data_IF_772502657837
#
_entry.id   IF_772502657837
#
_cell.length_a   1.000
_cell.length_b   1.000
_cell.length_c   1.000
_cell.angle_alpha   90.00
_cell.angle_beta   90.00
_cell.angle_gamma   90.00
#
_symmetry.space_group_name_H-M   'P 1'
#
loop_
_entity.id
_entity.type
_entity.pdbx_description
1 polymer ?
#
# COMPACT_ATOMS: atom_id res chain seq x y z
N UNK A 1 1.35 -8.97 -9.02
CA UNK A 1 1.60 -7.66 -8.27
C UNK A 1 3.41 -7.76 -7.65
N UNK A 2 3.89 -6.94 -7.67
CA UNK A 2 4.93 -6.58 -6.45
C UNK A 2 4.65 -5.74 -5.13
N UNK A 3 4.37 -6.56 -3.75
CA UNK A 3 4.14 -5.54 -2.82
C UNK A 3 5.65 -5.31 -2.41
N UNK A 4 5.52 -4.27 -1.32
CA UNK A 4 6.35 -3.16 -0.04
C UNK A 4 6.79 -4.66 0.70
N UNK A 5 8.11 -4.35 1.50
CA UNK A 5 8.27 -4.85 2.70
C UNK A 5 7.61 -4.59 3.60
N UNK A 6 6.95 -3.11 4.01
CA UNK A 6 6.16 -2.53 4.93
C UNK A 6 4.88 -3.14 4.66
N UNK A 7 4.49 -3.04 3.31
CA UNK A 7 2.92 -4.14 2.97
C UNK A 7 3.30 -5.27 3.79
N UNK A 8 3.86 -5.93 3.03
CA UNK A 8 4.37 -8.01 3.63
C UNK A 8 4.15 -7.73 5.14
N UNK A 9 4.93 -6.90 5.91
CA UNK A 9 4.97 -6.88 7.17
C UNK A 9 4.03 -6.61 8.14
N UNK A 10 2.97 -5.87 7.94
CA UNK A 10 1.35 -5.24 8.30
C UNK A 10 0.94 -6.57 8.29
N UNK A 11 0.56 -6.55 7.03
CA UNK A 11 -0.17 -8.33 6.59
C UNK A 11 0.49 -9.21 7.83
N UNK A 12 1.67 -9.75 8.02
CA UNK A 12 2.27 -10.31 8.70
C UNK A 12 2.26 -10.01 9.85
N UNK A 13 2.19 -9.48 10.47
CA UNK A 13 2.29 -8.91 12.31
C UNK A 13 0.54 -8.81 12.59
N UNK A 14 -0.36 -8.88 11.78
CA UNK A 14 -1.67 -9.03 12.44
C UNK A 14 -2.04 -10.87 13.01
N UNK A 15 -1.15 -11.60 12.32
CA UNK A 15 -1.33 -13.20 12.85
C UNK A 15 -0.08 -13.49 13.36
N UNK A 16 0.93 -12.84 13.07
CA UNK A 16 2.54 -13.45 13.67
C UNK A 16 3.08 -12.54 14.69
N UNK A 17 3.81 -13.34 16.18
CA UNK A 17 4.42 -12.38 16.61
C UNK A 17 5.78 -12.02 16.03
N UNK A 18 6.42 -10.63 15.74
CA UNK A 18 7.69 -10.48 15.70
C UNK A 18 8.51 -10.22 16.26
N UNK A 19 9.54 -10.59 16.06
CA UNK A 19 10.88 -10.76 17.13
C UNK A 19 12.04 -9.20 16.40
N UNK A 20 11.62 -9.19 15.61
CA UNK A 20 13.39 -8.12 15.30
C UNK A 20 12.13 -7.61 13.73
N UNK A 21 12.81 -6.73 13.49
CA UNK A 21 12.83 -6.26 11.77
C UNK A 21 13.83 -5.19 11.44
N UNK A 22 14.14 -5.23 10.47
CA UNK A 22 14.98 -4.05 9.53
C UNK A 22 14.78 -2.90 9.14
N UNK A 23 15.17 -2.59 8.17
CA UNK A 23 15.38 -1.41 7.09
C UNK A 23 13.83 -1.92 6.43
N UNK A 24 12.74 -1.53 6.52
CA UNK A 24 11.47 -1.91 5.52
C UNK A 24 11.15 -0.09 5.12
N UNK A 25 10.53 -0.56 3.43
CA UNK A 25 10.08 0.50 2.92
C UNK A 25 9.00 0.43 2.20
N UNK A 26 8.26 1.49 2.01
CA UNK A 26 6.96 1.49 0.96
C UNK A 26 7.32 1.39 -0.28
N UNK A 27 8.40 1.53 -0.89
CA UNK A 27 9.15 2.17 -2.20
C UNK A 27 9.64 0.92 -2.66
N UNK A 28 9.88 -0.31 -1.98
CA UNK A 28 10.42 -1.54 -2.62
C UNK A 28 8.90 -2.27 -3.29
N UNK A 29 9.92 -3.18 -3.68
CA UNK A 29 8.43 -4.29 -4.31
C UNK A 29 8.96 -5.81 -4.46
N UNK A 30 8.31 -6.43 -3.60
CA UNK A 30 8.65 -8.00 -3.91
C UNK A 30 7.94 -8.78 -4.82
N UNK A 31 8.10 -10.03 -5.15
CA UNK A 31 7.15 -10.86 -5.92
C UNK A 31 7.02 -12.29 -4.59
N UNK A 32 6.82 -13.28 -4.87
CA UNK A 32 6.33 -14.43 -4.18
C UNK A 32 7.51 -14.73 -3.78
N UNK A 33 6.71 -15.67 -2.36
CA UNK A 33 8.38 -16.11 -1.11
C UNK A 33 8.68 -17.28 -1.97
N UNK A 34 9.94 -17.73 -1.36
CA UNK A 34 10.56 -18.93 -1.57
C UNK A 34 11.04 -18.84 -0.12
N UNK A 35 10.88 -20.96 0.09
CA UNK A 35 11.45 -21.45 1.22
C UNK A 35 12.91 -21.47 1.09
N UNK A 36 13.63 -21.16 1.63
CA UNK A 36 15.17 -21.09 1.27
C UNK A 36 15.56 -22.06 2.24
N UNK A 37 16.17 -23.94 1.73
CA UNK A 37 16.28 -25.06 2.26
C UNK A 37 18.36 -24.94 2.49
N UNK A 38 18.63 -23.66 1.86
CA UNK A 38 20.37 -24.35 2.37
C UNK A 38 21.00 -22.95 1.65
N UNK A 39 22.32 -22.63 2.27
CA UNK A 39 23.25 -21.36 1.94
C UNK A 39 23.49 -21.37 0.82
N UNK A 40 23.41 -22.45 -0.63
CA UNK A 40 23.51 -22.83 -1.98
C UNK A 40 22.77 -22.10 -2.65
N UNK A 41 21.75 -21.44 -2.73
CA UNK A 41 20.46 -21.86 -3.02
C UNK A 41 20.63 -20.22 -3.93
N UNK A 42 20.56 -20.22 -4.91
CA UNK A 42 20.16 -18.54 -6.36
C UNK A 42 19.34 -17.98 -5.50
N UNK A 43 19.94 -16.90 -5.29
CA UNK A 43 18.84 -15.51 -4.74
C UNK A 43 18.60 -15.28 -6.25
N UNK A 44 17.14 -14.87 -6.03
CA UNK A 44 16.59 -13.83 -7.17
C UNK A 44 16.28 -12.82 -6.14
N UNK A 45 16.97 -11.00 -7.19
CA UNK A 45 16.41 -10.20 -6.70
C UNK A 45 14.99 -10.20 -6.57
N UNK A 46 14.53 -8.65 -5.68
CA UNK A 46 12.86 -8.74 -5.66
C UNK A 46 12.14 -10.26 -5.76
N UNK A 47 12.91 -10.56 -4.39
CA UNK A 47 11.53 -11.76 -4.46
C UNK A 47 11.57 -12.43 -2.49
N UNK A 48 10.96 -12.35 -2.08
CA UNK A 48 10.94 -12.81 -0.41
C UNK A 48 11.53 -14.23 -0.25
N UNK A 49 12.40 -14.44 0.94
CA UNK A 49 12.68 -15.37 1.15
C UNK A 49 12.75 -15.87 2.52
N UNK A 50 12.38 -16.95 2.83
CA UNK A 50 11.92 -17.48 4.20
C UNK A 50 12.75 -18.53 4.38
N UNK A 51 13.35 -18.01 5.71
CA UNK A 51 15.14 -18.81 6.17
C UNK A 51 14.61 -19.79 7.24
N UNK A 52 14.55 -20.67 7.60
CA UNK A 52 14.68 -21.42 8.82
C UNK A 52 15.96 -21.24 9.67
N UNK A 53 15.94 -20.99 10.81
CA UNK A 53 16.99 -20.65 11.74
C UNK A 53 17.12 -18.91 11.98
N UNK A 54 17.02 -18.91 13.25
CA UNK A 54 17.19 -17.50 13.77
C UNK A 54 18.34 -17.18 14.25
N UNK A 55 20.01 -17.75 13.56
CA UNK A 55 21.22 -16.93 13.61
C UNK A 55 21.33 -16.33 12.74
N UNK A 56 21.88 -14.62 12.55
CA UNK A 56 21.77 -13.62 11.46
C UNK A 56 23.33 -13.91 11.08
N UNK A 57 24.37 -14.11 12.38
CA UNK A 57 25.81 -14.62 11.66
C UNK A 57 25.67 -15.57 10.98
N UNK A 58 25.23 -16.59 10.46
CA UNK A 58 25.31 -17.81 9.79
C UNK A 58 24.46 -17.13 8.65
N UNK A 59 23.76 -16.34 8.38
CA UNK A 59 23.18 -15.70 6.87
C UNK A 59 23.73 -14.34 6.25
N UNK A 60 24.12 -13.95 7.12
CA UNK A 60 25.19 -12.33 7.20
C UNK A 60 25.84 -13.08 5.46
N UNK A 61 26.73 -13.60 5.38
CA UNK A 61 27.38 -13.53 4.19
C UNK A 61 26.59 -13.15 3.36
N UNK A 62 25.17 -14.31 3.09
CA UNK A 62 24.76 -14.31 1.82
C UNK A 62 23.45 -13.39 1.88
N UNK A 63 23.03 -12.83 3.02
CA UNK A 63 22.06 -11.85 2.97
C UNK A 63 22.84 -10.49 1.95
N UNK A 64 24.39 -9.98 2.87
CA UNK A 64 24.79 -9.08 1.98
C UNK A 64 25.58 -9.07 0.64
N UNK A 65 25.30 -10.43 -0.19
CA UNK A 65 25.97 -10.53 -1.19
C UNK A 65 24.62 -9.98 -1.95
N UNK A 66 23.34 -10.43 -1.83
CA UNK A 66 22.75 -10.42 -2.52
C UNK A 66 21.69 -8.69 -2.61
N UNK A 67 21.78 -7.71 -3.41
CA UNK A 67 20.60 -6.65 -3.02
C UNK A 67 18.87 -6.78 -3.36
N UNK A 68 18.41 -6.28 -3.24
CA UNK A 68 16.86 -6.12 -3.10
C UNK A 68 16.04 -7.40 -2.88
N UNK A 69 16.40 -8.10 -1.88
CA UNK A 69 15.98 -9.35 -1.09
C UNK A 69 15.13 -8.91 -0.05
N UNK A 70 13.85 -8.98 0.25
CA UNK A 70 13.22 -9.33 1.76
C UNK A 70 13.29 -10.91 2.52
N UNK A 71 13.68 -10.77 3.22
CA UNK A 71 14.27 -11.93 4.06
C UNK A 71 13.10 -12.10 4.94
N UNK A 72 13.11 -12.73 5.71
CA UNK A 72 12.14 -13.66 6.80
C UNK A 72 12.69 -14.86 7.40
N UNK A 73 13.36 -14.33 8.60
CA UNK A 73 13.80 -15.65 9.69
C UNK A 73 12.84 -15.80 10.45
N UNK A 74 12.72 -17.66 10.41
CA UNK A 74 11.82 -18.31 11.06
C UNK A 74 12.92 -18.93 12.60
N UNK A 75 12.45 -18.54 13.46
CA UNK A 75 12.94 -19.01 14.72
C UNK A 75 12.48 -18.35 16.20
N UNK A 76 13.11 -19.28 17.14
CA UNK A 76 13.02 -18.15 18.65
C UNK A 76 14.52 -17.62 19.05
N UNK A 77 14.66 -16.79 19.71
CA UNK A 77 15.34 -15.69 20.38
C UNK A 77 15.52 -14.50 19.40
N UNK A 78 16.73 -14.02 19.92
CA UNK A 78 17.32 -12.86 19.00
C UNK A 78 17.77 -12.82 18.10
N UNK A 79 18.15 -12.46 17.36
CA UNK A 79 19.03 -12.02 15.96
C UNK A 79 20.00 -11.55 16.90
N UNK A 80 21.11 -11.95 17.02
CA UNK A 80 22.32 -11.51 17.66
C UNK A 80 23.08 -11.21 16.08
N UNK A 81 22.78 -10.18 15.72
CA UNK A 81 23.79 -8.98 14.64
C UNK A 81 24.29 -7.72 14.96
N UNK A 82 26.02 -7.68 15.31
CA UNK A 82 26.36 -6.62 15.33
C UNK A 82 26.90 -5.76 14.20
N UNK A 83 26.07 -6.08 12.99
CA UNK A 83 26.66 -5.24 11.45
C UNK A 83 25.49 -4.55 11.53
N UNK A 84 26.12 -3.52 11.17
CA UNK A 84 25.30 -1.79 10.90
C UNK A 84 24.77 -2.48 9.50
N UNK A 85 25.25 -2.90 8.60
CA UNK A 85 25.40 -3.37 7.01
C UNK A 85 24.14 -3.71 7.10
N UNK A 86 23.92 -5.05 8.31
CA UNK A 86 22.74 -6.30 8.33
C UNK A 86 21.44 -5.52 8.84
N UNK A 87 21.45 -4.22 9.48
CA UNK A 87 19.94 -3.26 9.38
C UNK A 87 19.84 -2.59 8.69
N UNK A 88 20.72 -2.50 7.36
CA UNK A 88 19.69 -1.59 6.24
C UNK A 88 19.13 -2.75 5.20
N UNK A 89 18.88 -3.88 5.25
CA UNK A 89 18.79 -4.66 4.67
C UNK A 89 16.91 -4.69 5.45
N UNK A 90 16.27 -5.18 4.26
CA UNK A 90 14.61 -5.13 4.47
C UNK A 90 14.94 -7.00 4.76
N UNK A 91 14.55 -6.98 6.54
CA UNK A 91 13.86 -8.38 6.92
C UNK A 91 13.23 -8.06 8.16
N UNK A 92 12.04 -9.12 8.10
CA UNK A 92 11.68 -9.38 9.66
C UNK A 92 12.48 -10.95 10.46
N UNK A 93 12.04 -11.25 11.19
CA UNK A 93 12.20 -11.82 12.26
C UNK A 93 11.08 -12.53 13.09
N UNK A 94 10.47 -13.72 12.81
CA UNK A 94 8.93 -14.63 13.03
C UNK A 94 9.31 -15.44 14.30
N UNK A 95 8.60 -15.18 15.24
CA UNK A 95 8.65 -16.68 16.10
C UNK A 95 8.24 -17.78 15.67
N UNK A 96 9.09 -18.58 14.89
CA UNK A 96 7.88 -19.75 14.39
C UNK A 96 9.02 -20.95 14.90
N UNK A 97 8.77 -22.19 15.44
CA UNK A 97 9.75 -23.09 16.01
C UNK A 97 10.06 -24.62 15.07
N UNK A 98 9.06 -24.85 14.69
CA UNK A 98 8.67 -25.97 13.59
C UNK A 98 8.50 -25.79 12.43
N UNK A 99 8.55 -26.92 11.62
CA UNK A 99 8.35 -26.89 10.21
C UNK A 99 6.84 -26.98 10.00
N UNK A 100 6.19 -27.16 10.64
CA UNK A 100 4.15 -27.07 9.99
C UNK A 100 4.37 -25.67 10.50
N UNK A 101 4.75 -25.16 11.50
CA UNK A 101 4.23 -23.55 11.63
C UNK A 101 4.57 -22.59 10.50
N UNK A 102 5.90 -23.30 10.08
CA UNK A 102 6.85 -22.45 8.73
C UNK A 102 6.03 -22.90 7.18
N UNK A 103 5.51 -24.20 7.12
CA UNK A 103 4.76 -24.24 6.31
C UNK A 103 3.59 -23.57 6.37
N UNK A 104 2.86 -23.32 7.48
CA UNK A 104 1.71 -22.85 7.57
C UNK A 104 1.15 -21.29 7.08
N UNK A 105 2.78 -20.69 7.81
CA UNK A 105 3.19 -19.29 7.68
C UNK A 105 3.29 -19.21 6.22
N UNK A 106 4.15 -20.19 5.42
CA UNK A 106 4.56 -19.75 3.47
C UNK A 106 3.08 -19.74 3.17
N UNK A 107 1.92 -20.74 3.34
CA UNK A 107 0.84 -20.59 2.63
C UNK A 107 0.33 -19.30 2.67
N UNK A 108 0.16 -18.63 4.04
CA UNK A 108 -0.64 -17.12 4.72
C UNK A 108 0.14 -15.83 3.87
N UNK A 109 1.74 -16.21 3.57
CA UNK A 109 2.22 -14.96 2.73
C UNK A 109 1.88 -15.17 1.34
N UNK A 110 1.57 -16.49 1.05
CA UNK A 110 1.13 -16.85 -0.59
C UNK A 110 -0.05 -16.49 -0.68
N UNK A 111 -1.01 -16.48 0.20
CA UNK A 111 -2.12 -16.01 0.23
C UNK A 111 -2.47 -14.44 0.39
N UNK A 112 -2.03 -14.05 1.10
CA UNK A 112 -1.51 -12.13 0.45
C UNK A 112 -1.26 -11.04 -0.33
N UNK A 113 0.05 -12.29 -1.43
CA UNK A 113 0.19 -12.54 -2.79
C UNK A 113 -0.64 -12.40 -3.24
N UNK A 114 -1.83 -13.37 -3.78
CA UNK A 114 -2.74 -14.50 -4.00
C UNK A 114 -3.72 -13.13 -4.15
N UNK A 115 -4.33 -12.38 -3.23
CA UNK A 115 -5.18 -11.60 -3.06
C UNK A 115 -4.77 -10.74 -3.63
N UNK A 116 -3.61 -10.03 -3.70
CA UNK A 116 -3.15 -8.75 -4.06
C UNK A 116 -3.04 -9.05 -5.76
N UNK A 117 -2.87 -10.07 -6.11
CA UNK A 117 -2.89 -10.78 -7.51
C UNK A 117 -3.98 -10.70 -8.12
N UNK A 118 -4.72 -11.30 -7.47
CA UNK A 118 -6.36 -11.12 -7.85
C UNK A 118 -7.01 -9.60 -8.00
N UNK A 119 -7.09 -8.62 -7.06
CA UNK A 119 -6.92 -7.39 -6.39
C UNK A 119 -6.62 -6.85 -7.86
N UNK A 120 -4.76 -6.91 -8.74
CA UNK A 120 -4.68 -6.06 -9.73
C UNK A 120 -5.11 -6.97 -11.13
N UNK A 121 -5.43 -8.13 -11.12
CA UNK A 121 -6.23 -8.97 -12.67
C UNK A 121 -7.73 -7.92 -12.49
N UNK A 122 -8.67 -7.90 -11.02
CA UNK A 122 -9.84 -7.08 -11.34
C UNK A 122 -9.81 -6.04 -11.79
N UNK A 123 -8.87 -5.44 -11.72
CA UNK A 123 -8.54 -3.61 -12.10
C UNK A 123 -7.78 -3.52 -13.42
N UNK A 124 -7.22 -4.63 -14.00
CA UNK A 124 -6.63 -4.69 -15.59
C UNK A 124 -8.11 -4.98 -16.47
N UNK A 125 -9.01 -6.38 -15.64
CA UNK A 125 -10.07 -6.64 -16.32
C UNK A 125 -11.42 -5.20 -16.56
N UNK A 126 -11.47 -4.42 -15.74
CA UNK A 126 -12.45 -3.44 -15.56
C UNK A 126 -11.57 -2.47 -16.61
N UNK A 127 -10.23 -2.37 -16.89
CA UNK A 127 -9.89 -1.05 -17.79
C UNK A 127 -9.94 -1.66 -19.20
N UNK A 128 -9.94 -2.99 -19.56
CA UNK A 128 -9.57 -3.51 -20.35
C UNK A 128 -11.77 -3.43 -20.88
N UNK A 129 -12.59 -3.55 -19.77
CA UNK A 129 -14.39 -3.14 -20.39
C UNK A 129 -14.30 -1.80 -20.18
N UNK A 130 -13.69 -0.68 -20.26
CA UNK A 130 -14.07 0.42 -20.52
C UNK A 130 -14.95 0.96 -19.10
N UNK A 131 -14.22 0.28 -18.05
CA UNK A 131 -15.06 0.47 -16.81
C UNK A 131 -14.78 2.06 -16.26
N UNK A 132 -15.70 2.75 -15.73
CA UNK A 132 -15.60 3.90 -14.99
C UNK A 132 -14.80 4.20 -13.75
N UNK A 133 -14.48 4.89 -12.98
CA UNK A 133 -13.65 5.38 -12.37
C UNK A 133 -14.19 4.70 -10.96
N UNK A 134 -15.90 4.50 -11.03
CA UNK A 134 -16.72 4.46 -9.78
C UNK A 134 -16.35 2.66 -9.53
N UNK A 135 -16.22 1.80 -10.42
CA UNK A 135 -16.10 0.37 -10.01
C UNK A 135 -14.49 -0.08 -10.02
N UNK A 136 -13.74 0.76 -10.43
CA UNK A 136 -11.61 1.08 -9.76
C UNK A 136 -11.65 1.58 -8.63
N UNK A 137 -12.40 2.27 -8.05
CA UNK A 137 -12.56 2.79 -6.41
C UNK A 137 -13.62 1.74 -6.33
N UNK A 138 -14.69 1.32 -6.38
CA UNK A 138 -15.12 0.03 -5.44
C UNK A 138 -14.40 -1.46 -5.38
N UNK A 139 -13.61 -1.74 -6.19
CA UNK A 139 -12.69 -2.70 -6.35
C UNK A 139 -11.60 -2.83 -5.26
N UNK A 140 -11.52 -1.45 -5.06
CA UNK A 140 -10.06 -1.02 -4.78
C UNK A 140 -10.38 -0.66 -3.01
N UNK A 141 -11.46 0.06 -3.18
CA UNK A 141 -12.35 0.17 -1.58
C UNK A 141 -12.69 -1.04 -1.16
N UNK A 142 -13.03 -2.39 -1.58
CA UNK A 142 -13.08 -3.36 -1.04
C UNK A 142 -12.00 -4.32 -0.26
N UNK A 143 -10.88 -4.09 -1.22
CA UNK A 143 -9.91 -4.37 -1.04
C UNK A 143 -9.24 -3.76 0.33
N UNK A 144 -9.00 -2.44 0.13
CA UNK A 144 -8.19 -1.61 1.25
C UNK A 144 -9.10 -1.60 2.60
N UNK A 145 -10.21 -1.81 2.55
CA UNK A 145 -11.25 -1.86 3.44
C UNK A 145 -11.51 -0.90 3.97
N UNK A 146 -11.65 0.30 3.20
CA UNK A 146 -11.73 2.12 3.52
C UNK A 146 -11.76 2.63 1.92
N UNK A 147 -12.78 4.09 2.57
CA UNK A 147 -13.32 4.69 1.26
C UNK A 147 -12.53 5.14 0.84
N UNK A 148 -12.84 5.32 -0.44
CA UNK A 148 -12.01 6.02 -1.59
C UNK A 148 -12.90 6.91 -2.63
N UNK A 149 -12.12 8.65 -2.37
CA UNK A 149 -12.64 9.93 -3.63
C UNK A 149 -12.31 9.97 -4.26
N UNK A 150 -12.67 10.34 -5.39
CA UNK A 150 -11.99 11.14 -6.34
C UNK A 150 -13.03 12.60 -6.87
N UNK A 151 -11.91 13.56 -6.50
CA UNK A 151 -12.68 15.14 -6.51
C UNK A 151 -11.68 15.74 -7.38
N UNK A 152 -12.29 17.01 -8.39
CA UNK A 152 -11.58 18.34 -8.78
C UNK A 152 -10.74 18.65 -7.61
N UNK A 153 -9.90 19.51 -8.08
CA UNK A 153 -9.13 20.59 -7.19
C UNK A 153 -9.81 21.44 -6.61
N UNK A 154 -11.05 22.19 -7.37
CA UNK A 154 -12.06 22.93 -7.07
C UNK A 154 -13.40 22.33 -6.25
N UNK A 155 -12.93 21.07 -5.49
CA UNK A 155 -13.86 20.22 -4.98
C UNK A 155 -15.26 19.92 -5.87
N UNK A 156 -15.29 19.60 -7.04
CA UNK A 156 -16.45 18.67 -7.84
C UNK A 156 -15.83 17.43 -7.49
N UNK A 157 -17.34 16.71 -7.48
CA UNK A 157 -17.19 15.54 -7.58
C UNK A 157 -16.74 14.70 -8.62
N UNK A 158 -16.44 13.81 -8.51
CA UNK A 158 -16.12 12.96 -9.67
C UNK A 158 -16.53 11.40 -9.80
N UNK A 159 -16.22 10.74 -8.91
CA UNK A 159 -15.95 9.54 -8.31
C UNK A 159 -16.07 9.10 -6.69
N UNK A 160 -16.78 8.24 -6.38
CA UNK A 160 -16.44 7.86 -4.88
C UNK A 160 -16.81 6.33 -4.47
N UNK A 161 -16.42 5.27 -3.62
CA UNK A 161 -16.76 4.15 -3.50
C UNK A 161 -16.61 4.07 -1.97
N UNK A 162 -17.42 3.49 -1.11
CA UNK A 162 -17.21 3.20 0.79
C UNK A 162 -17.89 4.00 1.41
N UNK A 163 -17.96 5.18 0.65
CA UNK A 163 -18.74 6.74 2.11
C UNK A 163 -19.58 6.25 2.53
N UNK A 164 -20.52 5.39 2.30
CA UNK A 164 -21.52 4.86 3.36
C UNK A 164 -21.43 4.55 4.71
N UNK A 165 -20.14 3.91 4.95
CA UNK A 165 -19.84 3.63 6.05
C UNK A 165 -18.80 4.60 7.21
N UNK A 166 -18.69 5.69 6.40
CA UNK A 166 -17.99 6.87 7.15
C UNK A 166 -19.21 7.53 7.71
N UNK A 167 -18.79 8.29 9.04
CA UNK A 167 -19.99 9.09 9.68
C UNK A 167 -20.08 10.57 8.58
N UNK A 168 -21.42 11.42 8.75
CA UNK A 168 -21.73 12.08 8.65
C UNK A 168 -20.55 13.57 8.47
N UNK A 169 -20.26 13.77 9.16
CA UNK A 169 -19.14 14.28 9.12
C UNK A 169 -18.00 14.25 8.21
N UNK A 170 -17.35 12.99 8.61
CA UNK A 170 -16.21 12.57 7.63
C UNK A 170 -16.45 12.57 5.93
N UNK A 171 -17.93 12.26 5.77
CA UNK A 171 -18.46 12.73 4.10
C UNK A 171 -17.73 14.06 3.57
N UNK A 172 -17.13 14.08 2.73
CA UNK A 172 -16.99 15.11 1.72
C UNK A 172 -18.25 15.89 1.26
N UNK A 173 -18.93 14.92 0.80
CA UNK A 173 -20.33 14.89 -0.15
C UNK A 173 -21.54 14.32 0.74
N UNK A 174 -22.32 14.99 0.90
CA UNK A 174 -23.65 14.53 1.39
C UNK A 174 -24.81 14.70 1.01
N UNK A 175 -25.65 14.44 1.31
CA UNK A 175 -27.25 14.57 0.58
C UNK A 175 -27.53 16.05 0.58
N UNK A 176 -27.12 16.70 1.52
CA UNK A 176 -27.54 18.13 1.27
C UNK A 176 -26.41 18.75 0.36
N UNK A 177 -25.16 18.36 -0.49
CA UNK A 177 -24.19 18.62 -1.09
C UNK A 177 -22.74 18.81 -0.39
N UNK A 178 -22.07 19.52 -1.25
CA UNK A 178 -20.71 19.49 -0.86
C UNK A 178 -20.52 20.08 1.13
N UNK A 179 -19.99 19.30 2.30
CA UNK A 179 -19.86 19.58 3.21
C UNK A 179 -18.74 20.68 3.76
N UNK A 180 -19.27 22.12 3.63
CA UNK A 180 -18.42 23.08 3.58
C UNK A 180 -17.62 22.78 4.97
N UNK A 181 -18.05 22.69 6.41
CA UNK A 181 -17.11 22.79 7.34
C UNK A 181 -16.00 22.14 7.39
N UNK A 182 -15.52 20.61 6.10
CA UNK A 182 -14.75 19.93 5.70
C UNK A 182 -13.98 21.20 5.13
N UNK A 183 -14.58 21.23 3.84
CA UNK A 183 -13.70 22.10 2.91
C UNK A 183 -12.91 23.13 3.86
N UNK A 184 -13.55 24.02 4.27
CA UNK A 184 -13.08 25.07 5.55
C UNK A 184 -11.69 24.90 6.36
N UNK A 185 -11.81 23.27 7.11
CA UNK A 185 -11.28 22.89 7.70
C UNK A 185 -9.42 22.52 6.88
N UNK A 186 -10.07 21.68 5.65
CA UNK A 186 -8.89 21.41 4.41
C UNK A 186 -8.43 22.77 3.86
N UNK A 187 -8.65 24.10 3.64
CA UNK A 187 -8.37 25.30 2.97
C UNK A 187 -7.57 25.71 4.45
N UNK A 188 -8.35 25.53 5.60
CA UNK A 188 -7.50 26.36 6.47
C UNK A 188 -6.13 25.71 7.42
N UNK A 189 -5.54 24.20 6.59
CA UNK A 189 -4.57 23.00 6.76
C UNK A 189 -3.36 23.80 6.14
N UNK A 190 -2.12 23.81 6.75
CA UNK A 190 -1.13 24.30 5.70
C UNK A 190 -0.79 22.94 4.99
N UNK A 191 -0.57 21.90 5.18
CA UNK A 191 -0.19 20.69 4.78
C UNK A 191 -0.89 20.37 3.45
N UNK A 192 -2.41 20.97 3.54
CA UNK A 192 -2.94 20.92 2.07
C UNK A 192 -2.88 21.72 1.22
N UNK A 193 -2.24 22.83 1.28
CA UNK A 193 -1.94 24.18 0.84
C UNK A 193 -0.80 23.97 -0.05
N UNK A 194 -0.16 23.33 0.68
CA UNK A 194 1.62 22.40 0.37
C UNK A 194 1.56 21.46 -0.55
N UNK A 195 0.48 20.92 -0.59
CA UNK A 195 0.20 19.48 -1.36
C UNK A 195 -0.48 20.38 -2.52
N UNK A 196 0.09 21.06 -3.04
CA UNK A 196 -0.81 21.91 -4.82
C UNK A 196 -0.61 20.93 -5.72
N UNK A 197 1.03 20.89 -5.75
CA UNK A 197 1.50 20.27 -6.46
C UNK A 197 2.49 19.62 -6.66
N UNK A 198 2.58 18.34 -5.66
CA UNK A 198 3.40 17.31 -5.32
C UNK A 198 2.83 16.18 -5.60
N UNK A 199 3.67 15.26 -6.11
CA UNK A 199 3.58 13.61 -6.24
C UNK A 199 3.14 13.06 -5.40
N UNK A 200 3.60 13.86 -3.62
CA UNK A 200 3.82 12.55 -2.58
C UNK A 200 2.38 12.44 -2.25
N UNK A 201 2.16 11.19 -1.12
CA UNK A 201 1.13 10.97 -0.24
C UNK A 201 0.97 12.19 0.69
N UNK A 202 -0.28 12.96 1.26
CA UNK A 202 0.07 13.65 2.39
C UNK A 202 -1.37 13.02 3.37
N UNK A 203 -0.55 12.69 4.64
CA UNK A 203 -1.39 12.04 5.51
C UNK A 203 -1.93 12.98 6.53
N UNK A 204 -3.70 13.47 6.78
CA UNK A 204 -4.16 14.44 7.51
C UNK A 204 -4.51 13.61 8.74
N UNK A 205 -4.69 14.68 9.86
CA UNK A 205 -5.50 13.75 10.82
C UNK A 205 -6.45 14.31 10.94
N UNK A 206 -6.87 13.22 11.90
CA UNK A 206 -8.05 12.60 12.09
C UNK A 206 -9.13 14.62 12.66
N UNK A 207 -8.33 15.27 13.70
CA UNK A 207 -9.08 16.10 13.68
C UNK A 207 -9.70 17.19 12.69
N UNK A 208 -9.24 16.85 11.53
CA UNK A 208 -9.62 17.94 10.26
C UNK A 208 -10.97 17.41 9.73
N UNK A 209 -11.24 16.15 9.70
CA UNK A 209 -12.91 15.58 9.36
C UNK A 209 -13.38 14.99 10.42
N UNK A 210 -12.96 14.26 11.50
CA UNK A 210 -13.04 12.82 12.61
C UNK A 210 -12.45 11.75 12.08
N UNK A 211 -11.66 11.58 10.39
CA UNK A 211 -11.07 10.56 10.61
C UNK A 211 -10.18 10.94 9.70
N UNK A 212 -8.58 10.30 10.02
CA UNK A 212 -7.52 10.16 9.06
C UNK A 212 -7.27 9.75 7.78
N UNK A 213 -6.75 10.40 6.68
CA UNK A 213 -6.91 10.67 5.49
C UNK A 213 -5.67 10.48 4.93
N UNK A 214 -5.18 10.02 3.71
CA UNK A 214 -4.22 9.97 3.01
C UNK A 214 -4.65 10.51 1.70
N UNK A 215 -4.29 11.43 0.90
CA UNK A 215 -4.42 12.00 -0.34
C UNK A 215 -3.46 12.25 -1.10
N UNK A 216 -3.44 11.91 -2.21
CA UNK A 216 -2.65 12.24 -3.51
C UNK A 216 -3.39 12.65 -4.47
N UNK A 217 -2.58 14.28 -5.03
CA UNK A 217 -3.04 14.43 -6.54
C UNK A 217 -2.38 13.67 -7.74
N UNK A 218 -4.09 13.50 -8.54
CA UNK A 218 -3.72 13.25 -10.27
C UNK A 218 -3.31 14.30 -11.44
N UNK A 219 -2.42 13.83 -11.74
CA UNK A 219 -1.84 14.62 -12.96
C UNK A 219 -2.08 13.84 -14.26
N UNK A 220 -2.37 14.98 -15.09
CA UNK A 220 -3.33 15.04 -16.47
C UNK A 220 -1.89 15.95 -17.16
N UNK A 221 -0.97 15.70 -18.10
CA UNK A 221 -0.30 16.44 -18.60
C UNK A 221 0.87 17.10 -17.68
N UNK A 222 1.24 16.35 -17.21
CA UNK A 222 2.23 17.17 -15.80
C UNK A 222 1.59 18.19 -15.26
N UNK A 223 0.08 18.17 -15.04
CA UNK A 223 -0.65 19.38 -14.04
C UNK A 223 -1.51 18.54 -13.33
N UNK A 224 -1.40 18.90 -12.18
CA UNK A 224 -2.57 18.28 -11.03
C UNK A 224 -3.84 19.21 -11.59
N UNK A 225 -5.13 18.09 -11.66
CA UNK A 225 -6.25 18.74 -11.71
C UNK A 225 -7.31 17.48 -11.01
N UNK A 226 -7.10 16.64 -10.39
CA UNK A 226 -7.60 15.51 -9.30
C UNK A 226 -7.51 15.57 -7.95
N UNK A 227 -7.77 15.06 -7.31
CA UNK A 227 -7.12 14.47 -5.95
C UNK A 227 -7.88 13.33 -5.60
N UNK A 228 -6.88 11.95 -5.19
CA UNK A 228 -7.69 10.60 -4.48
C UNK A 228 -7.38 11.25 -3.15
N UNK A 229 -8.33 10.78 -2.65
CA UNK A 229 -8.99 10.49 -0.77
C UNK A 229 -8.53 9.30 -0.13
N UNK A 230 -7.95 8.74 0.91
CA UNK A 230 -8.16 7.12 1.22
C UNK A 230 -8.61 7.66 2.66
N UNK A 231 -9.87 7.32 3.05
CA UNK A 231 -10.63 7.91 4.02
C UNK A 231 -10.42 6.53 4.93
N UNK A 232 -9.54 6.66 6.10
CA UNK A 232 -9.36 5.81 7.42
C UNK A 232 -10.75 5.61 7.97
N UNK A 233 -11.29 4.28 7.40
CA UNK A 233 -12.80 3.93 8.50
C UNK A 233 -12.42 2.11 9.16
N UNK A 234 -12.08 1.12 8.12
CA UNK A 234 -12.06 -0.41 9.04
C UNK A 234 -10.95 -0.42 9.32
N UNK A 235 -10.04 -0.20 8.43
CA UNK A 235 -8.33 -0.45 8.36
C UNK A 235 -7.92 0.67 8.64
N UNK A 236 -6.56 0.61 9.20
CA UNK A 236 -5.79 1.54 9.48
C UNK A 236 -5.21 1.37 8.25
N UNK A 237 -4.65 3.05 7.95
CA UNK A 237 -4.17 3.86 6.90
C UNK A 237 -2.29 3.49 7.17
N UNK A 238 -1.53 3.27 6.73
CA UNK A 238 0.09 2.73 6.97
C UNK A 238 0.43 3.27 5.37
N UNK A 239 1.87 3.06 5.38
CA UNK A 239 2.85 3.17 4.51
C UNK A 239 2.59 2.14 3.69
N UNK A 240 1.87 0.64 3.86
CA UNK A 240 2.17 -0.09 3.50
C UNK A 240 1.27 -0.18 1.55
N UNK A 241 -0.14 0.41 2.44
CA UNK A 241 -1.06 0.91 1.40
C UNK A 241 -0.77 1.39 -0.09
N UNK A 242 0.13 2.24 -0.03
CA UNK A 242 0.83 2.79 -1.41
C UNK A 242 1.47 2.29 -2.50
N UNK A 243 1.71 0.88 -2.28
CA UNK A 243 1.58 0.26 -3.38
C UNK A 243 1.04 -0.28 -4.33
N UNK A 244 -0.32 -0.04 -3.40
CA UNK A 244 -1.86 -0.19 -4.10
C UNK A 244 -2.13 0.75 -4.66
N UNK A 245 -2.10 1.78 -4.15
CA UNK A 245 -2.13 3.47 -4.22
C UNK A 245 -1.72 3.64 -5.70
N UNK A 246 -0.26 3.39 -5.65
CA UNK A 246 0.50 3.80 -6.98
C UNK A 246 -0.41 2.64 -8.44
N UNK A 247 -0.85 1.85 -8.29
CA UNK A 247 -1.32 1.10 -9.33
C UNK A 247 -2.61 1.67 -9.86
N UNK A 248 -3.12 1.88 -8.86
CA UNK A 248 -4.30 2.93 -9.00
C UNK A 248 -4.44 3.79 -9.48
N UNK A 249 -3.85 5.13 -8.97
CA UNK A 249 -3.01 6.04 -9.14
C UNK A 249 -3.14 6.38 -11.01
N UNK A 250 -1.78 5.04 -11.59
CA UNK A 250 -1.83 4.72 -12.74
C UNK A 250 -3.07 5.07 -13.60
N UNK A 251 -3.93 4.13 -13.26
CA UNK A 251 -5.30 4.10 -13.80
C UNK A 251 -6.15 4.64 -14.11
N UNK A 252 -6.13 5.95 -12.76
CA UNK A 252 -7.14 6.56 -12.65
C UNK A 252 -6.72 8.39 -13.75
N UNK A 253 -5.17 8.46 -13.62
CA UNK A 253 -4.51 9.21 -14.51
C UNK A 253 -4.68 8.98 -15.64
N UNK A 254 -4.44 7.82 -16.33
CA UNK A 254 -5.04 7.64 -17.17
C UNK A 254 -6.48 7.43 -17.82
N UNK A 255 -7.57 7.33 -17.21
CA UNK A 255 -8.94 7.41 -17.25
C UNK A 255 -9.24 9.43 -17.66
N UNK A 256 -8.57 10.05 -17.13
CA UNK A 256 -8.84 11.30 -16.51
C UNK A 256 -7.87 11.86 -18.03
N UNK A 257 -6.63 11.51 -18.34
CA UNK A 257 -6.53 11.97 -19.46
C UNK A 257 -7.43 11.88 -21.09
N UNK A 258 -7.97 10.54 -20.95
CA UNK A 258 -8.82 10.01 -22.14
C UNK A 258 -9.83 10.82 -22.01
N UNK A 259 -10.72 11.22 -20.99
CA UNK A 259 -12.05 11.73 -20.84
C UNK A 259 -11.43 13.45 -21.24
N UNK A 260 -10.39 13.87 -20.96
CA UNK A 260 -10.54 15.30 -21.55
C UNK A 260 -9.92 15.42 -22.84
N UNK A 261 -9.55 14.11 -23.60
CA UNK A 261 -9.02 14.09 -24.82
C UNK A 261 -10.90 14.15 -26.06
N UNK A 262 -11.58 13.67 -25.00
CA UNK A 262 -12.88 13.29 -25.86
C UNK A 262 -14.27 14.76 -25.63
N UNK A 263 -13.34 14.90 -24.60
CA UNK A 263 -14.29 16.85 -24.14
C UNK A 263 -13.28 18.21 -24.94
N UNK A 264 -12.42 17.87 -25.84
CA UNK A 264 -11.46 18.69 -26.75
C UNK A 264 -11.42 17.96 -28.29
N UNK A 265 -12.26 17.69 -29.04
CA UNK A 265 -11.94 17.21 -30.33
C UNK A 265 -11.62 18.78 -30.94
N UNK A 266 -10.65 18.56 -31.24
CA UNK A 266 -9.82 20.17 -32.24
C UNK A 266 -11.00 19.61 -33.68
#
# INVERSE_FOLDING_TARGET
MRLSSVYLYEKIEEKYEILEKGNLSGSDGYLRPFLCCGKKDVFRQNHVYVVQGGNAEEWESAVLAVEDIFWVFCGQGNMETESEEFQQIPYIHVALDSLEEIAEFMNDVQEIFDAADEWERKIHDLMLEHAGMDRLLQVTSEFLQNPLTVMGLDFTFVAEAGSEYLPQRARLYTDDGLNMEYVNALLQNEAYREMADTHEYVMFPAYISGCRSMNRNLFVDEKATHRLVLTECRAEITQGVICVLDILVEKLEYLLAHEAEEEDPD
#
